data_IF_865723075605
#
_entry.id   IF_865723075605
#
_cell.length_a   1.000
_cell.length_b   1.000
_cell.length_c   1.000
_cell.angle_alpha   90.00
_cell.angle_beta   90.00
_cell.angle_gamma   90.00
#
_symmetry.space_group_name_H-M   'P 1'
#
loop_
_entity.id
_entity.type
_entity.pdbx_description
1 polymer ?
#
# COMPACT_ATOMS: atom_id res chain seq x y z
N UNK A 1 -25.49 20.75 48.33
CA UNK A 1 -24.55 19.09 48.80
C UNK A 1 -23.92 18.96 46.97
N UNK A 2 -22.38 20.04 46.90
CA UNK A 2 -22.16 19.65 45.97
C UNK A 2 -21.07 18.54 45.87
N UNK A 3 -20.74 18.32 44.83
CA UNK A 3 -19.68 17.40 44.16
C UNK A 3 -20.01 17.12 42.89
N UNK A 4 -19.71 17.89 41.50
CA UNK A 4 -18.42 17.88 40.97
C UNK A 4 -17.65 16.84 40.66
N UNK A 5 -17.46 16.14 39.67
CA UNK A 5 -16.21 15.56 39.32
C UNK A 5 -16.24 15.72 37.75
N UNK A 6 -15.31 17.09 37.77
CA UNK A 6 -14.69 17.31 36.73
C UNK A 6 -13.77 16.10 36.15
N UNK A 7 -14.54 16.52 34.78
CA UNK A 7 -13.57 15.64 33.82
C UNK A 7 -12.76 16.55 33.22
N UNK A 8 -11.69 15.45 33.85
CA UNK A 8 -10.23 16.22 33.35
C UNK A 8 -9.89 16.24 32.50
N UNK A 9 -10.12 16.80 30.83
CA UNK A 9 -9.81 16.69 30.04
C UNK A 9 -8.07 16.56 29.64
N UNK A 10 -7.62 15.67 30.17
CA UNK A 10 -6.32 15.21 29.85
C UNK A 10 -5.66 15.88 28.47
N UNK A 11 -5.27 16.62 28.55
CA UNK A 11 -4.33 17.09 27.01
C UNK A 11 -2.70 16.62 27.35
N UNK A 12 -2.37 15.19 27.19
CA UNK A 12 -1.19 15.18 27.02
C UNK A 12 -0.53 15.14 26.01
N UNK A 13 -0.06 16.57 26.32
CA UNK A 13 0.73 17.21 25.16
C UNK A 13 2.08 16.05 25.21
N UNK A 14 1.80 14.88 24.52
CA UNK A 14 3.00 14.07 23.91
C UNK A 14 3.99 14.46 23.27
N UNK A 15 5.12 14.78 24.20
CA UNK A 15 6.86 14.96 23.61
C UNK A 15 7.54 13.96 23.11
N UNK A 16 7.62 14.02 22.06
CA UNK A 16 7.84 12.20 21.67
C UNK A 16 9.26 11.85 22.11
N UNK A 17 9.21 10.59 22.29
CA UNK A 17 10.36 9.59 22.27
C UNK A 17 10.13 8.39 21.41
N UNK A 18 10.93 7.55 20.87
CA UNK A 18 11.01 6.96 20.19
C UNK A 18 11.81 5.61 20.64
N UNK A 19 11.50 3.96 20.71
CA UNK A 19 12.39 2.90 20.20
C UNK A 19 12.35 1.79 21.97
N UNK A 20 12.43 1.23 21.52
CA UNK A 20 12.35 -0.33 22.42
C UNK A 20 11.56 -0.82 23.38
N UNK A 21 10.43 -0.94 23.20
CA UNK A 21 8.72 -1.99 23.58
C UNK A 21 9.50 -3.48 23.04
N UNK A 22 9.39 -4.51 23.68
CA UNK A 22 9.25 -5.76 23.07
C UNK A 22 8.29 -6.56 22.47
N UNK A 23 6.95 -5.69 22.78
CA UNK A 23 5.63 -5.93 22.84
C UNK A 23 5.29 -5.85 21.97
N UNK A 24 5.90 -4.73 20.54
CA UNK A 24 5.79 -4.17 19.54
C UNK A 24 4.31 -3.45 19.14
N UNK A 25 4.04 -3.09 20.25
CA UNK A 25 2.70 -2.53 20.96
C UNK A 25 2.49 -1.03 21.44
N UNK A 26 2.33 -0.09 20.38
CA UNK A 26 2.91 1.30 20.69
C UNK A 26 1.35 1.78 20.28
N UNK A 27 0.96 2.99 21.18
CA UNK A 27 -0.14 3.56 21.37
C UNK A 27 -0.45 4.90 21.27
N UNK A 28 -1.04 5.73 20.68
CA UNK A 28 -2.41 5.37 19.94
C UNK A 28 -1.87 4.63 18.36
N UNK A 29 -0.42 4.27 18.00
CA UNK A 29 -0.01 3.93 16.75
C UNK A 29 0.44 3.04 16.50
N UNK A 30 -0.15 1.27 16.18
CA UNK A 30 0.97 0.26 17.13
C UNK A 30 1.69 0.42 15.25
N UNK A 31 2.91 0.75 15.63
CA UNK A 31 3.73 0.94 14.76
C UNK A 31 4.32 -0.39 14.01
N UNK A 32 3.89 -2.07 14.26
CA UNK A 32 3.83 -2.68 12.92
C UNK A 32 3.62 -2.76 11.87
N UNK A 33 2.71 -1.81 11.54
CA UNK A 33 1.68 -1.81 10.64
C UNK A 33 1.83 -1.25 8.97
N UNK A 34 3.20 -2.00 8.76
CA UNK A 34 3.49 -1.59 7.13
C UNK A 34 3.91 -2.80 6.37
N UNK A 35 3.49 -2.96 5.24
CA UNK A 35 3.61 -3.97 4.20
C UNK A 35 4.09 -3.05 3.09
N UNK A 36 4.96 -2.68 2.91
CA UNK A 36 5.67 -1.95 1.28
C UNK A 36 7.01 -1.66 1.99
N UNK A 37 7.73 -2.89 1.77
CA UNK A 37 8.59 -3.14 2.48
C UNK A 37 9.90 -3.29 1.41
N UNK A 38 10.90 -2.34 1.16
CA UNK A 38 12.19 -2.67 0.11
C UNK A 38 13.56 -2.77 0.78
N UNK A 39 14.51 -3.95 0.84
CA UNK A 39 15.27 -3.82 1.41
C UNK A 39 16.78 -4.29 0.49
N UNK A 40 17.88 -5.07 1.09
CA UNK A 40 18.91 -5.66 0.73
C UNK A 40 19.07 -7.54 1.54
N UNK A 41 18.74 -8.38 0.47
CA UNK A 41 19.13 -9.45 1.30
C UNK A 41 20.68 -9.71 1.91
N UNK A 42 20.75 -9.89 3.37
CA UNK A 42 21.43 -10.42 3.69
C UNK A 42 21.69 -11.77 3.88
N UNK A 43 20.83 -12.96 4.91
CA UNK A 43 20.61 -13.99 4.91
C UNK A 43 19.86 -15.04 3.89
N UNK A 44 19.91 -16.41 3.03
CA UNK A 44 18.85 -17.18 2.77
C UNK A 44 19.21 -18.35 3.43
N UNK A 45 18.05 -18.72 3.47
CA UNK A 45 17.85 -20.03 3.79
C UNK A 45 18.53 -21.60 2.74
N UNK A 46 18.81 -22.45 3.41
CA UNK A 46 19.87 -23.49 2.61
C UNK A 46 18.95 -24.15 1.37
N UNK A 47 17.96 -24.12 1.00
CA UNK A 47 16.67 -24.25 0.58
C UNK A 47 16.36 -22.86 -0.72
N UNK A 48 17.04 -21.70 -0.78
CA UNK A 48 16.68 -20.99 -1.34
C UNK A 48 17.03 -20.99 -2.44
N UNK A 49 16.66 -20.73 -3.59
CA UNK A 49 16.81 -20.77 -4.88
C UNK A 49 16.65 -19.18 -5.74
N UNK A 50 15.47 -18.75 -5.60
CA UNK A 50 15.14 -17.30 -6.51
C UNK A 50 16.29 -16.07 -5.90
N UNK A 51 16.87 -16.01 -5.18
CA UNK A 51 17.58 -14.83 -4.43
C UNK A 51 18.92 -15.36 -3.85
N UNK A 52 19.42 -14.51 -3.48
CA UNK A 52 20.74 -14.41 -2.81
C UNK A 52 21.27 -13.22 -2.11
N UNK A 53 22.47 -13.61 -1.11
CA UNK A 53 23.17 -12.24 -0.26
C UNK A 53 23.55 -10.94 -1.40
N UNK A 54 23.09 -9.53 -1.06
CA UNK A 54 23.21 -8.50 -1.58
C UNK A 54 21.59 -8.54 -3.43
N UNK A 55 21.28 -9.20 -3.18
CA UNK A 55 19.73 -8.78 -4.08
C UNK A 55 18.81 -7.72 -3.14
N UNK A 56 18.04 -6.52 -4.21
CA UNK A 56 17.54 -5.74 -4.00
C UNK A 56 16.25 -6.71 -3.86
N UNK A 57 15.03 -6.61 -2.68
CA UNK A 57 13.93 -7.20 -2.79
C UNK A 57 13.23 -6.29 -2.05
N UNK A 58 11.71 -6.78 -2.40
CA UNK A 58 10.20 -6.14 -1.92
C UNK A 58 9.55 -7.34 -1.36
N UNK A 59 8.87 -6.91 0.02
CA UNK A 59 8.09 -7.67 0.43
C UNK A 59 6.79 -6.91 0.50
N UNK A 60 5.23 -7.21 0.21
CA UNK A 60 4.16 -6.75 -0.29
C UNK A 60 2.98 -7.06 1.23
N UNK A 61 1.61 -7.10 0.79
CA UNK A 61 0.80 -7.49 1.48
C UNK A 61 0.68 -9.08 2.55
N UNK A 62 1.20 -9.47 2.48
CA UNK A 62 1.24 -11.09 2.37
C UNK A 62 2.47 -11.84 2.25
N UNK A 63 2.91 -12.88 3.21
CA UNK A 63 3.90 -13.12 3.72
C UNK A 63 3.78 -14.74 3.94
N UNK A 64 2.76 -15.29 3.98
CA UNK A 64 2.29 -16.73 3.91
C UNK A 64 1.04 -17.16 3.22
N UNK A 65 0.70 -18.68 3.00
CA UNK A 65 -0.35 -18.90 2.14
C UNK A 65 -0.77 -20.19 2.37
N UNK A 66 -1.55 -20.81 2.44
CA UNK A 66 -1.63 -22.67 2.09
C UNK A 66 -1.20 -23.66 1.17
N UNK A 67 -0.74 -22.21 -0.06
CA UNK A 67 0.02 -23.13 -1.37
C UNK A 67 -0.97 -24.22 -2.18
N UNK A 68 -1.89 -24.42 -1.46
CA UNK A 68 -3.07 -25.71 -2.14
C UNK A 68 -4.22 -25.53 -2.54
N UNK A 69 -4.46 -24.38 -2.20
CA UNK A 69 -5.99 -24.30 -2.90
C UNK A 69 -6.39 -23.43 -4.24
N UNK A 70 -7.07 -23.27 -4.72
CA UNK A 70 -7.43 -22.58 -6.19
C UNK A 70 -6.85 -21.36 -6.40
N UNK A 71 -7.41 -20.57 -5.73
CA UNK A 71 -6.17 -19.28 -5.31
C UNK A 71 -5.24 -19.69 -5.85
N UNK A 72 -4.54 -19.90 -4.90
CA UNK A 72 -3.26 -20.02 -4.64
C UNK A 72 -2.75 -21.06 -5.81
N UNK A 73 -3.22 -22.20 -6.48
CA UNK A 73 -2.51 -22.24 -7.63
C UNK A 73 -3.25 -22.05 -8.91
N UNK A 74 -4.04 -21.10 -9.14
CA UNK A 74 -3.77 -19.45 -9.78
C UNK A 74 -2.90 -18.06 -9.59
N UNK A 75 -2.14 -18.33 -9.07
CA UNK A 75 -1.63 -17.22 -8.36
C UNK A 75 -2.36 -16.46 -7.77
N UNK A 76 -3.01 -16.28 -7.24
CA UNK A 76 -4.03 -15.69 -6.42
C UNK A 76 -4.12 -15.44 -4.97
N UNK A 77 -2.48 -15.70 -4.22
CA UNK A 77 -2.34 -15.83 -2.87
C UNK A 77 -3.23 -14.65 -2.10
N UNK A 78 -3.19 -13.87 -2.49
CA UNK A 78 -4.16 -12.96 -1.98
C UNK A 78 -5.64 -12.78 -1.60
N UNK A 79 -6.09 -14.01 -2.41
CA UNK A 79 -7.87 -14.41 -2.27
C UNK A 79 -7.57 -15.67 -1.39
N UNK A 80 -6.26 -16.28 -1.10
CA UNK A 80 -6.77 -17.32 -0.15
C UNK A 80 -7.32 -17.46 0.95
N UNK A 81 -8.39 -18.17 1.40
CA UNK A 81 -8.73 -18.57 2.89
C UNK A 81 -7.59 -18.03 4.24
N UNK A 82 -6.69 -18.92 4.02
CA UNK A 82 -5.64 -19.20 4.81
C UNK A 82 -4.67 -18.19 4.44
N UNK A 83 -4.62 -17.34 3.93
CA UNK A 83 -3.71 -15.92 3.51
C UNK A 83 -3.27 -15.35 4.64
N UNK A 84 -1.66 -14.94 4.84
CA UNK A 84 -1.21 -14.83 6.36
C UNK A 84 -0.92 -12.92 6.03
N UNK A 85 -1.17 -12.04 6.39
CA UNK A 85 -0.99 -10.60 6.05
C UNK A 85 0.55 -10.03 6.93
N UNK A 86 1.31 -9.55 6.66
CA UNK A 86 2.82 -8.75 6.91
C UNK A 86 2.68 -8.51 8.08
N UNK A 87 1.28 -8.18 8.48
CA UNK A 87 1.59 -7.38 10.61
C UNK A 87 -0.15 -7.84 10.79
N UNK A 88 -0.09 -7.75 12.37
CA UNK A 88 -1.19 -8.26 13.09
C UNK A 88 -2.23 -9.58 12.55
N UNK A 89 -1.23 -10.57 11.71
CA UNK A 89 -1.95 -11.82 11.14
C UNK A 89 -2.08 -12.51 12.97
N UNK A 90 -3.60 -13.45 13.15
CA UNK A 90 -3.70 -14.47 14.09
C UNK A 90 -2.96 -15.45 14.30
N UNK A 91 -2.29 -16.15 15.51
CA UNK A 91 -1.52 -17.03 15.50
C UNK A 91 -0.27 -16.54 15.98
N UNK A 92 0.87 -17.19 15.26
CA UNK A 92 2.30 -16.14 15.48
C UNK A 92 1.78 -14.99 15.38
N UNK A 93 1.67 -13.50 15.74
CA UNK A 93 1.51 -12.32 15.50
C UNK A 93 2.87 -11.55 14.61
N UNK A 94 2.43 -11.54 13.26
CA UNK A 94 3.03 -10.87 12.06
C UNK A 94 3.47 -9.76 12.33
N UNK A 95 4.94 -9.10 12.54
CA UNK A 95 5.22 -7.81 12.53
C UNK A 95 5.89 -7.06 11.31
N UNK A 96 5.68 -6.24 10.84
CA UNK A 96 5.84 -5.72 9.55
C UNK A 96 7.02 -4.91 9.39
N UNK A 97 7.04 -3.81 8.37
CA UNK A 97 8.58 -3.59 8.12
C UNK A 97 8.96 -2.36 8.60
N UNK A 98 8.49 -1.63 9.84
CA UNK A 98 8.82 -0.43 10.56
C UNK A 98 9.80 -1.27 11.87
N UNK A 99 10.42 -1.68 11.12
CA UNK A 99 11.59 -2.49 11.90
C UNK A 99 12.96 -2.89 10.78
N UNK A 100 13.64 -2.83 11.60
CA UNK A 100 15.51 -3.22 10.91
C UNK A 100 15.69 -4.50 10.08
N UNK A 101 14.71 -5.49 10.48
CA UNK A 101 15.00 -6.47 10.10
C UNK A 101 13.65 -7.30 9.62
N UNK A 102 13.89 -7.44 8.10
CA UNK A 102 12.46 -8.50 7.89
C UNK A 102 12.92 -10.01 7.51
N UNK A 103 12.01 -11.08 7.61
CA UNK A 103 12.38 -12.23 7.64
C UNK A 103 10.79 -12.58 7.13
N UNK A 104 10.87 -13.10 5.47
CA UNK A 104 9.79 -13.59 5.03
C UNK A 104 10.19 -14.69 4.24
N UNK A 105 9.17 -15.85 3.48
CA UNK A 105 9.25 -17.00 2.95
C UNK A 105 9.67 -16.46 1.21
N UNK A 106 10.59 -17.17 0.55
CA UNK A 106 11.21 -17.03 -0.96
C UNK A 106 10.07 -16.93 -1.69
N UNK A 107 8.81 -16.72 -1.95
CA UNK A 107 8.00 -17.08 -2.48
C UNK A 107 7.08 -15.67 -2.36
N UNK A 108 6.66 -15.53 -1.40
CA UNK A 108 6.57 -13.76 -0.85
C UNK A 108 7.45 -12.39 -0.94
N UNK A 109 8.21 -13.01 -1.16
CA UNK A 109 9.64 -11.72 -1.43
C UNK A 109 9.77 -11.94 -3.28
N UNK A 110 9.42 -10.62 -3.96
CA UNK A 110 9.54 -9.81 -4.66
C UNK A 110 11.07 -9.52 -5.32
N UNK A 111 11.66 -9.46 -6.37
CA UNK A 111 12.67 -9.15 -7.26
C UNK A 111 12.60 -7.88 -7.44
N UNK A 112 13.45 -6.94 -6.86
CA UNK A 112 13.21 -5.33 -6.83
C UNK A 112 14.22 -4.73 -8.29
N UNK A 113 13.58 -4.42 -9.04
CA UNK A 113 14.28 -4.06 -10.49
C UNK A 113 15.47 -3.43 -10.11
N UNK A 114 15.81 -3.42 -10.63
CA UNK A 114 18.00 -2.28 -10.44
C UNK A 114 17.62 -1.04 -10.68
N UNK A 115 16.88 -0.30 -11.86
CA UNK A 115 16.81 1.24 -12.39
C UNK A 115 15.13 1.50 -11.31
N UNK A 116 14.37 1.07 -10.51
CA UNK A 116 13.38 1.14 -9.49
C UNK A 116 13.93 1.67 -8.08
N UNK A 117 13.96 2.82 -8.12
CA UNK A 117 14.21 3.80 -6.86
C UNK A 117 13.57 3.02 -5.89
N UNK A 118 14.63 2.80 -4.43
CA UNK A 118 13.99 2.14 -3.44
C UNK A 118 12.83 2.60 -2.47
N UNK A 119 12.73 3.69 -2.83
CA UNK A 119 11.33 5.02 -2.36
C UNK A 119 10.34 4.72 -2.80
N UNK A 120 10.23 4.10 -4.13
CA UNK A 120 9.21 3.54 -4.50
C UNK A 120 8.38 1.93 -4.02
N UNK A 121 8.32 1.62 -2.93
CA UNK A 121 7.95 0.70 -2.01
C UNK A 121 6.62 0.90 -2.15
N UNK A 122 5.46 2.04 -2.64
CA UNK A 122 4.25 2.12 -2.45
C UNK A 122 3.74 1.39 -3.51
N UNK A 123 4.19 1.03 -4.51
CA UNK A 123 4.39 -0.42 -5.29
C UNK A 123 3.63 -1.24 -5.01
N UNK A 124 4.22 -1.96 -3.83
CA UNK A 124 4.04 -3.30 -3.36
C UNK A 124 2.29 -3.29 -2.65
N UNK A 125 2.06 -2.31 -2.43
CA UNK A 125 0.50 -2.21 -2.21
C UNK A 125 -0.54 -1.34 -2.83
N UNK A 126 -0.12 0.13 -2.93
CA UNK A 126 -1.17 0.82 -3.82
C UNK A 126 -0.69 0.87 -5.34
N UNK A 127 0.32 0.61 -5.74
CA UNK A 127 0.91 -0.25 -7.17
C UNK A 127 -0.19 -1.24 -7.13
N UNK A 128 0.72 -2.18 -7.05
CA UNK A 128 -0.67 -3.47 -7.47
C UNK A 128 -2.04 -3.65 -7.18
N UNK A 129 -2.65 -2.95 -6.40
CA UNK A 129 -3.78 -2.90 -6.03
C UNK A 129 -4.89 -1.84 -6.62
N UNK A 130 -3.92 -0.93 -7.78
CA UNK A 130 -4.65 -0.31 -8.60
C UNK A 130 -4.11 -0.73 -10.22
N UNK A 131 -3.04 -1.64 -10.23
CA UNK A 131 -2.72 -2.25 -11.42
C UNK A 131 -4.05 -3.50 -12.05
N UNK A 132 -3.95 -4.37 -10.49
CA UNK A 132 -4.27 -5.95 -10.47
C UNK A 132 -5.79 -5.61 -11.29
N UNK A 133 -6.77 -4.62 -10.75
CA UNK A 133 -8.21 -4.29 -11.47
C UNK A 133 -8.15 -3.46 -12.69
N UNK A 134 -6.82 -2.96 -13.22
CA UNK A 134 -7.01 -2.18 -14.43
C UNK A 134 -6.80 -3.70 -15.28
N UNK A 135 -6.29 -4.86 -15.34
CA UNK A 135 -5.50 -5.40 -16.14
C UNK A 135 -6.66 -6.61 -15.91
N UNK A 136 -7.62 -7.30 -15.08
CA UNK A 136 -8.10 -8.06 -14.46
C UNK A 136 -9.27 -7.85 -15.32
N UNK A 137 -9.75 -6.09 -14.98
CA UNK A 137 -11.15 -5.80 -16.08
C UNK A 137 -11.50 -5.35 -17.38
N UNK A 138 -9.71 -5.74 -18.09
CA UNK A 138 -9.61 -5.34 -18.94
C UNK A 138 -9.73 -3.89 -19.39
N UNK A 139 -9.12 -3.03 -18.56
CA UNK A 139 -9.23 -1.54 -18.67
C UNK A 139 -8.32 -1.15 -18.69
N UNK A 140 -7.03 -1.40 -19.39
CA UNK A 140 -5.40 -1.65 -19.92
C UNK A 140 -5.16 -1.38 -21.09
N UNK A 141 -6.36 -1.47 -22.01
CA UNK A 141 -6.50 -1.00 -23.28
C UNK A 141 -6.69 0.33 -23.99
N UNK A 142 -5.06 0.49 -24.78
CA UNK A 142 -5.29 2.14 -25.35
C UNK A 142 -6.40 2.68 -26.13
N UNK A 143 -6.41 4.11 -25.54
CA UNK A 143 -7.56 4.72 -26.08
C UNK A 143 -9.30 4.32 -25.11
N UNK A 144 -9.17 3.69 -24.33
CA UNK A 144 -10.26 3.16 -23.24
C UNK A 144 -9.97 4.54 -22.61
N UNK A 145 -11.65 4.93 -21.89
CA UNK A 145 -11.54 6.01 -21.31
C UNK A 145 -12.04 5.61 -19.65
N UNK A 146 -10.99 6.02 -18.89
CA UNK A 146 -10.70 5.74 -17.23
C UNK A 146 -11.05 6.53 -16.23
N UNK A 147 -11.80 6.40 -15.16
CA UNK A 147 -12.26 6.96 -14.64
C UNK A 147 -11.32 7.01 -13.02
N UNK A 148 -10.67 7.70 -12.12
CA UNK A 148 -10.19 7.86 -10.77
C UNK A 148 -10.57 8.47 -10.28
N UNK A 149 -12.04 8.11 -9.25
CA UNK A 149 -12.44 8.37 -7.91
C UNK A 149 -11.42 8.56 -6.93
N UNK A 150 -11.12 10.18 -6.21
CA UNK A 150 -10.04 10.09 -5.35
C UNK A 150 -8.61 10.09 -5.87
N UNK A 151 -8.10 11.30 -5.36
CA UNK A 151 -6.82 11.25 -5.61
C UNK A 151 -5.81 11.63 -4.26
N UNK A 152 -5.49 10.55 -4.09
CA UNK A 152 -4.80 9.80 -2.88
C UNK A 152 -3.25 9.13 -3.69
N UNK A 153 -3.10 8.24 -2.25
CA UNK A 153 -2.30 7.16 -2.46
C UNK A 153 -2.51 6.14 -3.97
N UNK A 154 -3.79 6.04 -3.81
CA UNK A 154 -4.36 5.11 -4.44
C UNK A 154 -4.30 5.68 -5.52
N UNK A 155 -5.37 6.78 -5.94
CA UNK A 155 -5.65 7.52 -6.76
C UNK A 155 -4.78 7.98 -8.11
N UNK A 156 -3.58 8.37 -7.17
CA UNK A 156 -2.58 8.67 -8.15
C UNK A 156 -2.04 7.86 -8.92
N UNK A 157 -1.66 6.32 -8.14
CA UNK A 157 -1.22 4.99 -8.77
C UNK A 157 -2.16 4.68 -10.48
N UNK A 158 -3.41 4.79 -9.82
CA UNK A 158 -4.49 4.27 -10.86
C UNK A 158 -4.25 5.06 -12.16
N UNK A 159 -3.99 6.58 -11.97
CA UNK A 159 -3.65 7.56 -13.18
C UNK A 159 -2.27 7.36 -13.58
N UNK A 160 -1.59 6.73 -12.80
CA UNK A 160 -0.13 6.96 -13.39
C UNK A 160 0.09 5.20 -14.75
N UNK A 161 -0.69 4.62 -14.32
CA UNK A 161 -1.04 3.17 -14.83
C UNK A 161 -1.89 3.14 -15.75
N UNK A 162 -2.88 3.99 -15.63
CA UNK A 162 -3.79 4.19 -17.08
C UNK A 162 -3.32 5.12 -18.10
N UNK A 163 -2.14 6.50 -17.52
CA UNK A 163 -1.90 6.76 -18.79
C UNK A 163 -1.01 5.76 -19.38
N UNK A 164 -0.33 5.02 -18.55
CA UNK A 164 1.10 4.18 -19.21
C UNK A 164 0.29 3.30 -20.05
N UNK A 165 -0.74 2.52 -19.87
CA UNK A 165 -1.52 2.02 -20.73
C UNK A 165 -2.06 2.54 -22.03
N UNK A 166 -1.79 3.76 -22.11
CA UNK A 166 -2.45 4.70 -23.43
C UNK A 166 -3.90 4.97 -23.39
N UNK A 167 -4.19 5.02 -21.90
CA UNK A 167 -5.82 5.22 -21.62
C UNK A 167 -5.99 6.72 -21.18
N UNK A 168 -7.23 7.22 -21.74
CA UNK A 168 -7.53 8.55 -21.57
C UNK A 168 -8.18 8.44 -20.11
N UNK A 169 -7.44 9.33 -19.29
CA UNK A 169 -7.60 9.54 -17.78
C UNK A 169 -8.83 10.30 -17.13
N UNK A 170 -9.60 10.41 -16.68
CA UNK A 170 -10.70 11.58 -15.81
C UNK A 170 -10.69 11.32 -14.50
N UNK A 171 -9.70 11.96 -13.62
CA UNK A 171 -10.09 12.45 -12.25
C UNK A 171 -11.11 13.17 -11.44
N UNK A 172 -11.88 12.37 -10.76
CA UNK A 172 -12.88 12.74 -10.21
C UNK A 172 -12.80 13.05 -8.78
N UNK A 173 -13.25 14.03 -8.32
CA UNK A 173 -13.16 14.71 -6.82
C UNK A 173 -14.30 15.31 -6.68
N UNK A 174 -14.14 15.46 -4.73
CA UNK A 174 -14.85 16.47 -4.22
C UNK A 174 -13.99 17.92 -4.09
N UNK A 175 -13.14 17.66 -4.49
CA UNK A 175 -12.50 18.94 -3.89
C UNK A 175 -11.37 19.53 -5.65
N UNK A 176 -11.92 20.50 -6.18
CA UNK A 176 -11.30 21.38 -6.89
C UNK A 176 -9.82 21.61 -7.08
N UNK A 177 -9.38 22.14 -5.76
CA UNK A 177 -8.08 22.21 -5.74
C UNK A 177 -7.38 21.43 -6.01
N UNK A 178 -7.54 19.77 -6.18
CA UNK A 178 -6.92 18.55 -6.46
C UNK A 178 -6.88 19.05 -8.55
N UNK A 179 -7.21 20.01 -8.83
CA UNK A 179 -7.19 19.66 -10.95
C UNK A 179 -5.93 19.69 -11.11
N UNK A 180 -4.99 21.07 -11.25
CA UNK A 180 -3.99 21.20 -11.40
C UNK A 180 -2.87 19.98 -10.74
N UNK A 181 -2.81 19.34 -10.08
CA UNK A 181 -2.11 18.66 -9.84
C UNK A 181 -2.65 17.55 -10.49
N UNK A 182 -3.85 16.94 -10.57
CA UNK A 182 -4.40 15.88 -11.43
C UNK A 182 -3.49 16.12 -13.49
N UNK A 183 -4.12 17.29 -13.42
CA UNK A 183 -3.53 17.75 -14.68
C UNK A 183 -2.23 18.19 -15.18
N UNK A 184 -1.60 18.78 -14.40
CA UNK A 184 -0.12 19.16 -14.77
C UNK A 184 0.71 18.07 -14.29
N UNK A 185 0.59 17.89 -12.99
CA UNK A 185 1.07 16.98 -12.52
C UNK A 185 1.42 15.43 -12.71
N UNK A 186 0.20 14.81 -12.80
CA UNK A 186 -0.49 13.48 -13.17
C UNK A 186 -0.27 13.29 -14.62
N UNK A 187 -0.54 14.26 -15.17
CA UNK A 187 -0.98 13.81 -16.80
C UNK A 187 -2.42 13.85 -16.70
N UNK A 188 -3.25 13.20 -15.88
CA UNK A 188 -4.50 13.06 -16.15
C UNK A 188 -5.54 14.42 -17.69
N UNK A 189 -5.93 13.43 -18.19
CA UNK A 189 -7.09 14.30 -19.72
C UNK A 189 -7.73 15.26 -18.75
N UNK A 190 -8.47 14.67 -18.06
CA UNK A 190 -9.54 15.28 -17.74
C UNK A 190 -9.62 15.14 -16.14
N UNK A 191 -10.67 16.61 -15.42
CA UNK A 191 -10.84 16.52 -14.12
C UNK A 191 -12.19 16.56 -14.02
N UNK A 192 -13.20 16.38 -12.91
CA UNK A 192 -14.98 16.39 -12.56
C UNK A 192 -15.03 16.68 -11.62
N UNK A 193 -15.65 17.74 -10.99
CA UNK A 193 -15.91 18.00 -9.47
C UNK A 193 -17.30 17.00 -9.52
N UNK A 194 -17.22 15.91 -8.65
CA UNK A 194 -18.43 15.17 -8.16
C UNK A 194 -19.76 15.99 -7.69
N UNK A 195 -19.55 17.02 -7.38
CA UNK A 195 -20.13 17.99 -6.23
C UNK A 195 -21.06 18.70 -8.08
N UNK A 196 -20.69 19.18 -8.83
CA UNK A 196 -21.14 19.63 -9.76
C UNK A 196 -21.52 18.74 -10.61
N UNK A 197 -23.25 19.19 -10.72
CA UNK A 197 -24.37 18.66 -11.55
C UNK A 197 -24.23 18.69 -13.00
N UNK A 198 -23.53 19.69 -13.40
CA UNK A 198 -23.40 19.94 -15.05
C UNK A 198 -21.95 19.13 -15.46
N UNK A 199 -21.46 19.39 -14.74
CA UNK A 199 -19.57 18.79 -15.28
C UNK A 199 -20.29 16.74 -15.26
N UNK A 200 -20.91 16.70 -14.33
CA UNK A 200 -21.11 15.07 -14.29
C UNK A 200 -22.13 14.66 -15.02
N UNK A 201 -23.26 15.65 -15.49
CA UNK A 201 -24.43 15.81 -16.66
C UNK A 201 -23.60 15.43 -18.17
N UNK A 202 -22.61 16.54 -18.38
CA UNK A 202 -21.94 16.48 -19.51
C UNK A 202 -20.71 15.28 -19.90
N UNK A 203 -20.56 14.93 -18.62
CA UNK A 203 -19.76 13.53 -18.72
C UNK A 203 -20.27 12.22 -18.51
N UNK A 204 -21.59 11.76 -18.99
CA UNK A 204 -22.71 10.79 -18.44
C UNK A 204 -22.37 9.96 -19.87
N UNK A 205 -22.01 8.63 -19.26
CA UNK A 205 -21.86 7.30 -20.37
C UNK A 205 -20.44 7.63 -21.24
N UNK A 206 -19.42 8.06 -20.57
CA UNK A 206 -18.21 8.28 -21.52
C UNK A 206 -17.26 7.89 -20.96
N UNK A 207 -17.18 6.87 -19.95
CA UNK A 207 -16.18 6.03 -19.18
C UNK A 207 -16.60 4.75 -19.55
N UNK A 208 -15.47 3.89 -19.64
CA UNK A 208 -14.97 2.64 -20.03
C UNK A 208 -15.23 2.24 -18.56
N UNK A 209 -14.45 2.33 -17.94
CA UNK A 209 -14.20 1.79 -16.53
C UNK A 209 -14.00 2.75 -15.43
N UNK A 210 -14.14 2.58 -13.74
CA UNK A 210 -13.89 3.63 -13.26
C UNK A 210 -13.15 2.54 -12.05
N UNK A 211 -12.23 3.56 -11.52
CA UNK A 211 -10.98 2.52 -10.46
C UNK A 211 -11.61 3.65 -9.33
N UNK A 212 -12.44 2.94 -8.10
CA UNK A 212 -12.82 3.83 -6.64
C UNK A 212 -11.98 3.77 -5.56
N UNK A 213 -10.86 4.31 -5.74
CA UNK A 213 -10.11 4.64 -4.62
C UNK A 213 -10.45 5.42 -3.20
N UNK A 214 -11.45 5.51 -2.95
CA UNK A 214 -12.21 6.44 -1.78
C UNK A 214 -12.50 5.47 -0.68
N UNK A 215 -12.22 5.52 0.57
CA UNK A 215 -12.33 4.99 1.99
C UNK A 215 -13.52 5.61 2.60
N UNK A 216 -14.15 6.54 2.35
CA UNK A 216 -15.16 7.22 2.56
C UNK A 216 -16.90 6.72 2.39
N UNK A 217 -17.68 6.75 3.08
CA UNK A 217 -19.17 6.96 2.11
C UNK A 217 -19.70 7.83 1.24
N UNK A 218 -19.97 7.08 -0.17
CA UNK A 218 -20.22 8.07 -1.13
C UNK A 218 -20.92 7.31 -2.37
N UNK A 219 -21.90 8.41 -2.60
CA UNK A 219 -22.97 8.11 -3.61
C UNK A 219 -22.62 7.05 -4.83
N UNK A 220 -23.12 6.21 -5.29
CA UNK A 220 -22.53 5.40 -6.48
C UNK A 220 -23.48 5.94 -7.38
N UNK A 221 -24.78 6.50 -7.75
CA UNK A 221 -25.05 6.44 -8.39
C UNK A 221 -24.63 7.73 -9.30
N UNK A 222 -24.28 8.41 -9.07
CA UNK A 222 -23.30 9.67 -10.07
C UNK A 222 -22.29 9.14 -10.93
N UNK A 223 -21.32 8.05 -10.16
CA UNK A 223 -20.24 7.14 -10.68
C UNK A 223 -21.18 6.50 -12.01
N UNK A 224 -22.11 5.89 -11.30
CA UNK A 224 -22.61 4.59 -12.47
C UNK A 224 -23.47 5.66 -14.10
N UNK A 225 -23.68 6.66 -13.59
CA UNK A 225 -24.16 7.52 -14.83
C UNK A 225 -23.15 7.91 -15.56
N UNK A 226 -21.57 8.09 -14.98
CA UNK A 226 -20.74 8.18 -15.84
C UNK A 226 -20.13 7.53 -16.96
N UNK A 227 -20.42 6.06 -16.52
CA UNK A 227 -20.03 4.47 -17.28
C UNK A 227 -21.03 4.76 -18.62
N UNK A 228 -20.61 4.13 -19.75
CA UNK A 228 -20.92 3.51 -20.77
C UNK A 228 -21.59 2.29 -20.71
N UNK A 229 -22.40 1.99 -21.27
CA UNK A 229 -23.05 0.44 -21.90
C UNK A 229 -21.71 -0.62 -21.52
N UNK A 230 -21.80 -1.92 -20.31
CA UNK A 230 -20.63 -2.41 -19.89
C UNK A 230 -19.61 -1.86 -19.20
N UNK A 231 -19.80 -0.68 -18.55
CA UNK A 231 -18.47 -0.13 -17.71
C UNK A 231 -18.44 -0.38 -16.60
N UNK A 232 -17.60 -0.48 -16.27
CA UNK A 232 -16.99 -1.55 -14.89
C UNK A 232 -16.92 -0.25 -13.95
N UNK A 233 -17.39 -0.22 -12.75
CA UNK A 233 -16.91 0.36 -11.12
C UNK A 233 -16.53 -0.66 -10.49
N UNK A 234 -15.01 -0.23 -9.93
CA UNK A 234 -14.25 -1.10 -9.54
C UNK A 234 -13.90 -0.50 -8.36
N UNK A 235 -14.26 -1.41 -7.07
CA UNK A 235 -13.81 -0.54 -5.53
C UNK A 235 -12.51 -1.31 -5.19
N UNK A 236 -11.68 -0.20 -4.80
CA UNK A 236 -10.67 -0.82 -4.27
C UNK A 236 -10.20 0.08 -3.16
N UNK A 237 -10.95 0.96 -2.56
CA UNK A 237 -11.55 1.96 -1.47
C UNK A 237 -12.41 1.10 -0.54
N UNK A 238 -12.30 1.16 1.06
CA UNK A 238 -12.81 0.48 1.86
C UNK A 238 -13.85 1.37 2.64
N UNK A 239 -14.64 2.09 2.65
CA UNK A 239 -15.62 2.42 3.78
C UNK A 239 -15.97 1.81 4.93
N UNK A 240 -16.00 2.06 5.91
CA UNK A 240 -16.49 1.90 7.06
C UNK A 240 -17.94 1.45 7.63
N UNK A 241 -19.15 2.05 6.15
CA UNK A 241 -20.13 1.79 6.29
C UNK A 241 -20.60 1.36 4.72
N UNK A 242 -21.79 0.17 4.72
CA UNK A 242 -22.18 -0.33 3.45
C UNK A 242 -22.03 1.08 2.62
N UNK A 243 -22.50 0.57 1.28
CA UNK A 243 -22.40 1.55 0.37
C UNK A 243 -24.02 1.19 -0.40
N UNK A 244 -24.66 2.64 -0.58
CA UNK A 244 -26.00 2.13 -1.70
C UNK A 244 -25.73 1.68 -2.90
N UNK A 245 -26.48 0.42 -3.40
CA UNK A 245 -26.93 0.14 -4.57
C UNK A 245 -28.26 0.03 -5.37
N UNK A 246 -28.73 1.25 -5.61
CA UNK A 246 -29.65 1.10 -6.36
C UNK A 246 -29.74 0.26 -7.74
N UNK A 247 -30.67 -0.83 -7.76
CA UNK A 247 -30.35 -1.75 -9.12
C UNK A 247 -30.39 -1.44 -10.60
N UNK A 248 -31.38 -0.50 -10.78
CA UNK A 248 -31.84 -0.04 -12.33
C UNK A 248 -31.13 0.43 -12.98
N UNK A 249 -29.57 1.26 -12.38
CA UNK A 249 -28.54 1.55 -13.58
C UNK A 249 -28.04 0.62 -13.69
N UNK A 250 -27.32 -0.64 -13.21
CA UNK A 250 -26.75 -1.49 -13.40
C UNK A 250 -27.66 -2.75 -14.73
N UNK A 251 -29.10 -2.55 -14.42
CA UNK A 251 -29.96 -3.38 -15.29
C UNK A 251 -30.02 -2.52 -16.59
N UNK A 252 -30.26 -1.30 -16.33
CA UNK A 252 -30.76 -0.57 -17.47
C UNK A 252 -29.58 -0.78 -18.72
N UNK A 253 -28.40 -0.82 -18.18
CA UNK A 253 -27.02 -0.77 -19.13
C UNK A 253 -26.05 -1.55 -18.83
N UNK A 254 -26.34 -2.98 -18.39
CA UNK A 254 -25.62 -4.06 -18.24
C UNK A 254 -24.34 -3.51 -17.10
N UNK A 255 -23.95 -2.51 -16.39
CA UNK A 255 -22.91 -2.37 -15.93
C UNK A 255 -22.67 -3.00 -14.69
N UNK A 256 -21.32 -3.30 -14.29
CA UNK A 256 -20.79 -4.01 -13.25
C UNK A 256 -20.25 -2.99 -12.22
N UNK A 257 -20.33 -3.59 -10.80
CA UNK A 257 -19.26 -3.31 -9.97
C UNK A 257 -18.81 -4.42 -9.55
N UNK A 258 -17.44 -4.01 -9.18
CA UNK A 258 -17.03 -5.30 -8.41
C UNK A 258 -15.69 -4.88 -7.53
N UNK A 259 -15.01 -5.56 -6.84
CA UNK A 259 -13.94 -5.61 -6.11
C UNK A 259 -13.12 -5.81 -6.16
N UNK A 260 -11.66 -5.13 -5.89
CA UNK A 260 -10.13 -5.97 -6.12
C UNK A 260 -9.56 -5.61 -4.89
N UNK A 261 -8.54 -6.52 -4.57
CA UNK A 261 -7.64 -6.34 -3.58
C UNK A 261 -6.47 -6.60 -3.60
N UNK A 262 -4.90 -5.73 -3.45
CA UNK A 262 -3.72 -5.99 -4.08
C UNK A 262 -3.61 -7.06 -5.00
N UNK A 263 -2.38 -7.73 -4.96
CA UNK A 263 -2.24 -8.73 -6.52
C UNK A 263 -2.02 -9.69 -5.85
N UNK A 264 -1.68 -11.24 -7.00
CA UNK A 264 -1.15 -12.23 -6.51
C UNK A 264 0.56 -12.02 -6.24
N UNK A 265 1.04 -13.15 -5.91
CA UNK A 265 2.68 -12.49 -6.20
C UNK A 265 3.58 -12.32 -7.57
N UNK A 266 3.09 -13.01 -8.21
CA UNK A 266 3.08 -13.32 -9.75
C UNK A 266 2.89 -11.96 -10.50
N UNK A 267 1.63 -12.02 -10.52
CA UNK A 267 1.41 -10.35 -10.76
C UNK A 267 1.93 -9.33 -10.44
N UNK A 268 2.32 -9.14 -8.91
CA UNK A 268 3.12 -8.24 -8.05
C UNK A 268 4.80 -7.90 -8.91
N UNK A 269 5.12 -9.49 -8.95
CA UNK A 269 6.23 -8.95 -10.11
C UNK A 269 6.19 -8.62 -11.66
N UNK A 270 5.00 -9.27 -12.38
CA UNK A 270 4.74 -8.51 -13.53
C UNK A 270 4.61 -6.70 -13.61
N UNK A 271 3.40 -6.31 -12.06
CA UNK A 271 3.42 -4.68 -11.89
C UNK A 271 5.32 -4.22 -11.89
N UNK A 272 6.07 -4.69 -10.82
CA UNK A 272 7.09 -4.06 -10.55
C UNK A 272 7.71 -4.10 -11.81
N UNK A 273 7.76 -5.31 -12.88
CA UNK A 273 8.48 -5.29 -13.69
C UNK A 273 8.52 -3.86 -14.96
N UNK A 274 7.05 -3.76 -15.07
CA UNK A 274 6.13 -2.54 -15.71
C UNK A 274 6.61 -1.81 -15.66
N UNK A 275 6.72 -0.95 -14.22
CA UNK A 275 6.85 -0.10 -13.31
C UNK A 275 8.12 0.07 -13.97
N UNK A 276 9.36 -0.45 -13.97
CA UNK A 276 10.78 -0.11 -14.40
C UNK A 276 10.87 -0.08 -15.41
N UNK A 277 10.35 -0.95 -16.65
CA UNK A 277 10.25 -0.27 -18.11
C UNK A 277 9.50 0.88 -18.40
N UNK A 278 8.69 1.36 -17.69
CA UNK A 278 7.76 2.56 -18.02
C UNK A 278 8.21 3.67 -17.32
N UNK A 279 9.29 3.46 -16.42
CA UNK A 279 9.50 4.84 -15.42
C UNK A 279 8.27 5.21 -14.20
N UNK A 280 7.83 4.45 -14.23
CA UNK A 280 6.32 4.62 -12.83
C UNK A 280 6.86 4.35 -11.82
N UNK A 281 7.15 5.55 -11.04
CA UNK A 281 7.13 5.92 -9.56
C UNK A 281 6.03 6.25 -9.07
N UNK A 282 5.69 6.03 -7.63
CA UNK A 282 4.95 6.92 -7.07
C UNK A 282 5.67 7.90 -6.48
N UNK A 283 4.83 9.21 -6.00
CA UNK A 283 5.15 10.48 -5.47
C UNK A 283 5.35 10.40 -4.31
N UNK A 284 6.20 10.35 -3.60
CA UNK A 284 6.66 10.32 -1.95
C UNK A 284 7.48 10.99 -1.85
N UNK A 285 6.79 11.31 -0.12
CA UNK A 285 7.86 12.18 0.88
C UNK A 285 8.75 11.21 1.91
N UNK A 286 9.34 11.26 1.68
CA UNK A 286 10.71 10.38 2.04
C UNK A 286 11.06 11.06 3.62
N UNK A 287 10.64 10.58 5.02
CA UNK A 287 11.01 10.83 5.94
C UNK A 287 11.26 9.79 7.02
N UNK A 288 12.49 10.79 7.83
CA UNK A 288 13.14 9.94 9.08
C UNK A 288 12.09 8.86 9.81
N UNK A 289 12.25 7.82 10.74
CA UNK A 289 11.94 7.27 11.77
C UNK A 289 11.24 7.77 12.41
N UNK A 290 12.02 9.21 13.59
CA UNK A 290 11.63 9.46 14.44
C UNK A 290 9.98 10.77 13.60
N UNK A 291 10.11 10.96 12.68
CA UNK A 291 9.29 11.80 11.90
C UNK A 291 7.98 10.46 11.64
N UNK A 292 7.67 9.78 12.25
CA UNK A 292 6.25 9.05 12.04
C UNK A 292 5.66 9.58 12.54
N UNK A 293 5.39 10.01 13.78
CA UNK A 293 4.20 10.65 14.33
C UNK A 293 3.34 11.32 13.92
N UNK A 294 4.02 12.81 13.10
CA UNK A 294 3.99 13.94 12.54
C UNK A 294 3.33 13.28 11.45
N UNK A 295 4.51 12.36 10.76
CA UNK A 295 3.69 11.71 9.34
C UNK A 295 2.28 10.88 9.21
N UNK A 296 2.08 10.45 10.50
CA UNK A 296 0.46 10.16 10.69
C UNK A 296 -0.28 10.85 10.87
N UNK A 297 -0.01 11.70 12.00
CA UNK A 297 -1.38 13.02 11.71
C UNK A 297 -1.26 14.19 10.19
N UNK A 298 -0.44 14.38 9.58
CA UNK A 298 -0.23 14.63 8.00
C UNK A 298 -1.42 13.65 7.35
N UNK A 299 -0.89 12.26 7.61
CA UNK A 299 -1.52 11.47 6.75
C UNK A 299 -3.09 11.55 6.92
N UNK A 300 -3.72 11.48 8.34
CA UNK A 300 -4.80 11.44 8.84
C UNK A 300 -5.58 13.30 8.04
N UNK A 301 -4.82 14.22 8.20
CA UNK A 301 -5.28 15.17 7.56
C UNK A 301 -4.94 15.05 6.39
N UNK A 302 -4.91 14.39 5.31
CA UNK A 302 -4.48 14.40 3.98
C UNK A 302 -3.70 15.26 3.50
N UNK A 303 -2.55 15.80 4.69
CA UNK A 303 -1.28 16.33 3.75
C UNK A 303 -0.09 16.00 3.37
N UNK A 304 -0.16 15.32 2.39
CA UNK A 304 1.02 14.34 1.58
C UNK A 304 0.84 14.14 0.07
N UNK A 305 1.44 14.46 -0.36
CA UNK A 305 2.06 14.09 -2.31
C UNK A 305 2.72 13.52 -2.45
N UNK A 306 2.28 11.75 -2.54
CA UNK A 306 0.75 10.95 -2.70
C UNK A 306 0.79 10.22 -1.39
N UNK A 307 2.45 9.94 -1.07
CA UNK A 307 2.64 8.41 0.12
C UNK A 307 4.09 9.15 0.77
N UNK A 308 3.97 8.63 2.20
CA UNK A 308 5.20 9.12 3.11
C UNK A 308 6.06 7.52 2.95
N UNK A 309 7.21 7.57 2.82
CA UNK A 309 8.30 6.48 2.76
C UNK A 309 9.16 6.55 3.87
N UNK A 310 9.03 5.55 5.02
CA UNK A 310 9.91 5.75 6.10
C UNK A 310 11.48 5.28 5.50
N UNK A 311 12.97 5.90 5.84
CA UNK A 311 14.25 5.23 5.42
C UNK A 311 14.44 4.98 6.73
N UNK A 312 14.58 3.60 6.87
CA UNK A 312 14.56 3.18 8.07
C UNK A 312 15.82 2.54 8.23
N UNK A 313 16.90 2.89 6.85
CA UNK A 313 18.10 2.44 7.33
C UNK A 313 18.77 3.50 8.01
N UNK A 314 18.51 4.76 7.57
CA UNK A 314 19.15 5.88 8.03
C UNK A 314 19.24 6.45 9.24
N UNK A 315 18.26 5.71 10.83
CA UNK A 315 18.27 5.47 11.98
C UNK A 315 19.06 6.17 12.87
N UNK A 316 20.33 6.40 12.13
CA UNK A 316 21.45 6.75 12.96
C UNK A 316 22.90 7.36 12.12
N UNK A 317 22.55 8.48 12.23
CA UNK A 317 23.78 9.62 11.89
C UNK A 317 23.16 11.16 13.07
N UNK A 318 22.15 11.65 13.73
CA UNK A 318 22.11 12.44 14.66
C UNK A 318 22.04 11.58 16.10
N UNK A 319 22.72 12.44 17.03
CA UNK A 319 23.50 11.88 18.50
C UNK A 319 23.51 10.47 19.09
N UNK A 320 24.50 9.92 18.77
CA UNK A 320 25.29 8.83 19.84
C UNK A 320 25.94 9.65 21.12
N UNK A 321 24.77 10.29 22.18
CA UNK A 321 25.41 10.17 23.31
C UNK A 321 24.58 9.64 24.56
N UNK A 322 24.56 8.36 23.50
CA UNK A 322 24.14 7.18 24.66
C UNK A 322 25.38 6.32 25.13
N UNK A 323 26.35 6.23 25.76
CA UNK A 323 27.18 5.30 25.94
C UNK A 323 26.25 3.91 26.40
N UNK A 324 26.75 2.82 25.40
CA UNK A 324 26.63 1.17 25.97
C UNK A 324 27.11 0.86 27.37
N UNK A 325 26.04 0.71 28.13
CA UNK A 325 26.88 -0.30 29.38
C UNK A 325 27.08 -1.87 28.61
N UNK A 326 28.22 -2.56 29.06
CA UNK A 326 28.12 -4.01 29.07
C UNK A 326 27.03 -4.84 29.80
N UNK A 327 25.92 -5.45 28.95
CA UNK A 327 25.32 -6.37 29.55
C UNK A 327 25.81 -7.62 29.25
N UNK A 328 27.08 -7.72 30.56
CA UNK A 328 27.34 -8.98 30.88
C UNK A 328 26.03 -10.13 31.27
N UNK A 329 26.16 -11.63 30.07
CA UNK A 329 25.70 -12.60 30.14
C UNK A 329 23.86 -12.22 29.67
N UNK A 330 23.45 -12.81 28.61
CA UNK A 330 22.29 -13.23 27.78
C UNK A 330 22.92 -14.80 27.51
N UNK A 331 22.47 -16.09 27.98
CA UNK A 331 22.74 -17.00 27.37
C UNK A 331 21.76 -17.27 26.58
N UNK A 332 21.69 -17.85 25.13
CA UNK A 332 20.63 -18.12 23.84
C UNK A 332 19.69 -18.74 24.33
N UNK A 333 18.24 -18.66 24.59
CA UNK A 333 17.00 -19.59 24.59
C UNK A 333 16.83 -20.05 23.13
N UNK A 334 17.49 -21.10 22.53
CA UNK A 334 16.62 -22.12 21.55
C UNK A 334 15.49 -22.63 21.61
N UNK A 335 14.94 -21.59 21.30
CA UNK A 335 13.17 -22.35 21.07
C UNK A 335 13.04 -23.21 20.27
N UNK A 336 13.58 -24.26 19.94
CA UNK A 336 13.27 -25.37 19.28
C UNK A 336 11.41 -25.19 19.08
N UNK A 337 11.32 -24.39 18.15
CA UNK A 337 10.04 -25.18 17.01
C UNK A 337 10.55 -25.97 16.04
N UNK A 338 9.20 -26.85 15.69
CA UNK A 338 10.27 -28.02 14.69
C UNK A 338 10.19 -27.90 13.17
N UNK A 339 11.48 -29.13 13.39
CA UNK A 339 11.77 -28.81 11.96
C UNK A 339 11.24 -28.88 10.51
N UNK A 340 10.88 -27.84 9.89
CA UNK A 340 10.31 -27.88 8.28
C UNK A 340 10.78 -26.54 7.44
N UNK A 341 10.73 -25.26 8.44
CA UNK A 341 10.31 -23.50 7.91
C UNK A 341 11.30 -23.14 7.52
N UNK A 342 12.60 -23.53 8.25
CA UNK A 342 13.77 -22.46 8.78
C UNK A 342 14.59 -22.69 7.00
N UNK A 343 14.30 -23.37 5.92
CA UNK A 343 15.13 -23.90 4.96
C UNK A 343 14.54 -22.81 3.53
N UNK A 344 13.42 -22.28 3.91
CA UNK A 344 12.94 -21.13 2.61
C UNK A 344 12.97 -19.71 3.17
N UNK A 345 13.38 -19.20 4.45
CA UNK A 345 13.22 -18.25 4.90
C UNK A 345 14.65 -17.17 4.27
N UNK A 346 13.79 -15.88 4.46
CA UNK A 346 15.23 -14.59 3.91
C UNK A 346 15.53 -13.78 4.94
N UNK A 347 16.37 -12.98 5.16
CA UNK A 347 16.45 -12.16 6.12
C UNK A 347 17.24 -11.00 5.38
N UNK A 348 16.05 -9.85 5.67
CA UNK A 348 16.35 -8.63 4.45
C UNK A 348 16.81 -7.68 5.65
N UNK A 349 17.93 -6.86 5.52
CA UNK A 349 18.13 -5.91 6.24
C UNK A 349 18.46 -4.77 5.55
N UNK A 350 18.32 -3.44 6.27
CA UNK A 350 18.26 -2.26 5.42
C UNK A 350 19.69 -1.56 5.93
N UNK A 351 20.67 -1.68 5.15
CA UNK A 351 22.14 -1.37 5.25
C UNK A 351 22.20 0.33 5.65
N UNK A 352 22.89 0.13 6.53
CA UNK A 352 23.33 1.80 6.67
C UNK A 352 25.06 1.35 6.04
N UNK A 353 25.72 1.80 5.06
CA UNK A 353 26.85 1.78 4.93
C UNK A 353 28.03 3.05 5.78
N UNK A 354 28.70 2.51 6.84
CA UNK A 354 29.57 3.30 7.38
C UNK A 354 30.72 2.87 6.93
N UNK A 355 31.39 4.23 5.51
CA UNK A 355 32.91 4.36 5.37
C UNK A 355 33.81 4.36 6.78
N UNK A 356 35.05 3.55 6.97
CA UNK A 356 35.97 3.54 7.66
C UNK A 356 36.67 4.86 7.02
N UNK A 357 36.73 5.86 7.80
CA UNK A 357 38.44 6.50 6.96
C UNK A 357 39.50 6.31 7.44
#
# INVERSE_FOLDING_TARGET
MTANSNETELQVKAFGWAARDSSGLLSPFNFSRRHEIVGVVTEVGGKVQKFQVGDKVGVGCFVDSCRKCESCASHLENYCPDGVVTYNAAGTTTHGGYSDIMVADEHFVLRWPENLPMEAAPLLCAGITTYSPLRYFGLDKPGMHIGVVGLGGLGHMAVKFAKAFGCKVTVISTSAGKKQEAIDRLRADSFLISRNPDEMQAAANTLDGIIDTVSAVHPLVPLLSLLKGDGKLVLVGVPEKPLELPALPLIARRKLIAGSAVGGIKETQEMLDFSAENNITPDVEVVPMDYVNTAMERLSNAQVKYRFVLDIANIRAGNRSCQARPLQHVRPILVCLGLSLAYYLLKVYFLARVWPV
#
